data_IF_325909473497
#
_entry.id   IF_325909473497
#
_cell.length_a   1.000
_cell.length_b   1.000
_cell.length_c   1.000
_cell.angle_alpha   90.00
_cell.angle_beta   90.00
_cell.angle_gamma   90.00
#
_symmetry.space_group_name_H-M   'P 1'
#
loop_
_entity.id
_entity.type
_entity.pdbx_description
1 polymer ?
#
# COMPACT_ATOMS: atom_id res chain seq x y z
N UNK A 1 -33.23 34.23 -27.04
CA UNK A 1 -32.05 32.81 -27.32
C UNK A 1 -31.99 31.23 -26.41
N UNK A 2 -33.19 31.00 -26.04
CA UNK A 2 -32.73 30.08 -25.23
C UNK A 2 -31.67 28.59 -24.92
N UNK A 3 -30.65 29.02 -24.10
CA UNK A 3 -29.55 28.47 -23.62
C UNK A 3 -30.27 26.65 -23.00
N UNK A 4 -30.14 26.21 -24.41
CA UNK A 4 -31.09 24.46 -24.30
C UNK A 4 -29.68 23.83 -22.96
N UNK A 5 -29.91 23.19 -21.94
CA UNK A 5 -29.44 22.61 -21.13
C UNK A 5 -29.34 21.58 -22.22
N UNK A 6 -28.23 20.83 -23.15
CA UNK A 6 -28.35 19.62 -23.68
C UNK A 6 -27.77 18.56 -22.72
N UNK A 7 -28.96 18.08 -22.28
CA UNK A 7 -29.10 16.83 -21.25
C UNK A 7 -28.40 15.42 -22.06
N UNK A 8 -27.02 15.41 -21.74
CA UNK A 8 -25.82 14.63 -22.76
C UNK A 8 -26.34 12.91 -22.59
N UNK A 9 -26.36 12.39 -23.78
CA UNK A 9 -27.09 11.65 -23.85
C UNK A 9 -26.11 10.57 -22.94
N UNK A 10 -26.62 9.39 -22.11
CA UNK A 10 -26.08 8.48 -21.39
C UNK A 10 -24.31 7.81 -21.88
N UNK A 11 -24.67 7.77 -22.76
CA UNK A 11 -22.92 7.07 -24.00
C UNK A 11 -22.45 8.65 -23.70
N UNK A 12 -22.45 9.85 -23.79
CA UNK A 12 -21.50 11.04 -24.03
C UNK A 12 -21.38 11.32 -22.72
N UNK A 13 -22.15 11.27 -21.32
CA UNK A 13 -21.77 11.14 -20.11
C UNK A 13 -20.45 10.23 -19.80
N UNK A 14 -20.37 8.86 -20.22
CA UNK A 14 -19.45 7.99 -19.92
C UNK A 14 -18.33 8.48 -20.45
N UNK A 15 -18.33 8.60 -22.50
CA UNK A 15 -17.32 9.26 -22.94
C UNK A 15 -16.67 10.47 -22.11
N UNK A 16 -17.12 11.40 -21.88
CA UNK A 16 -16.43 12.29 -21.09
C UNK A 16 -16.15 11.91 -19.78
N UNK A 17 -16.48 11.39 -18.89
CA UNK A 17 -16.21 10.56 -17.82
C UNK A 17 -15.00 9.94 -18.01
N UNK A 18 -14.52 8.99 -19.22
CA UNK A 18 -13.96 8.83 -19.44
C UNK A 18 -12.37 9.51 -19.76
N UNK A 19 -12.88 10.75 -20.43
CA UNK A 19 -11.74 11.61 -21.00
C UNK A 19 -11.29 12.29 -19.98
N UNK A 20 -11.73 12.47 -18.98
CA UNK A 20 -11.75 13.20 -17.55
C UNK A 20 -11.05 12.12 -16.86
N UNK A 21 -11.27 11.18 -16.56
CA UNK A 21 -10.02 9.91 -15.98
C UNK A 21 -9.28 9.77 -16.79
N UNK A 22 -8.91 9.91 -17.72
CA UNK A 22 -7.61 9.38 -19.02
C UNK A 22 -6.70 11.05 -18.68
N UNK A 23 -7.27 12.06 -18.75
CA UNK A 23 -6.68 13.43 -18.26
C UNK A 23 -5.99 13.32 -17.23
N UNK A 24 -6.91 12.86 -16.09
CA UNK A 24 -6.39 12.86 -14.86
C UNK A 24 -4.90 11.92 -14.42
N UNK A 25 -5.42 10.74 -15.26
CA UNK A 25 -4.18 9.38 -15.07
C UNK A 25 -2.78 10.22 -15.76
N UNK A 26 -3.08 11.50 -16.94
CA UNK A 26 -1.98 11.42 -17.36
C UNK A 26 -1.65 12.45 -16.39
N UNK A 27 -2.00 13.66 -16.38
CA UNK A 27 -1.80 14.41 -15.49
C UNK A 27 -0.64 14.11 -14.24
N UNK A 28 -1.51 12.89 -13.56
CA UNK A 28 -0.77 12.50 -12.42
C UNK A 28 0.51 11.36 -12.59
N UNK A 29 0.60 10.86 -13.84
CA UNK A 29 2.13 10.67 -14.77
C UNK A 29 3.25 11.69 -14.54
N UNK A 30 2.93 12.31 -15.26
CA UNK A 30 3.37 14.31 -15.48
C UNK A 30 3.92 14.64 -14.62
N UNK A 31 2.92 15.14 -13.23
CA UNK A 31 3.10 15.10 -11.57
C UNK A 31 4.26 14.77 -11.26
N UNK A 32 3.80 13.04 -11.52
CA UNK A 32 4.84 12.16 -10.63
C UNK A 32 6.13 12.23 -11.48
N UNK A 33 6.82 12.48 -12.37
CA UNK A 33 7.81 12.71 -13.45
C UNK A 33 8.42 14.05 -12.67
N UNK A 34 7.56 15.07 -12.72
CA UNK A 34 8.20 16.65 -12.63
C UNK A 34 8.52 16.29 -11.06
N UNK A 35 8.05 15.69 -10.11
CA UNK A 35 8.52 15.43 -8.77
C UNK A 35 9.79 15.01 -8.90
N UNK A 36 9.62 13.81 -9.70
CA UNK A 36 10.82 13.22 -9.82
C UNK A 36 12.40 13.74 -9.94
N UNK A 37 12.10 14.88 -10.99
CA UNK A 37 13.04 15.92 -11.86
C UNK A 37 13.70 16.89 -10.13
N UNK A 38 12.62 17.04 -9.38
CA UNK A 38 13.13 17.67 -8.50
C UNK A 38 13.89 17.53 -7.59
N UNK A 39 13.46 16.38 -7.01
CA UNK A 39 14.58 15.55 -6.29
C UNK A 39 15.62 14.84 -6.30
N UNK A 40 16.80 16.16 -7.03
CA UNK A 40 17.88 15.77 -7.62
C UNK A 40 19.10 16.02 -6.41
N UNK A 41 18.70 15.72 -5.05
CA UNK A 41 19.51 16.09 -4.15
C UNK A 41 20.47 15.08 -4.16
N UNK A 42 21.47 14.84 -4.50
CA UNK A 42 22.71 13.94 -4.23
C UNK A 42 23.74 13.49 -3.24
N UNK A 43 22.81 14.16 -1.91
CA UNK A 43 23.24 13.24 -0.95
C UNK A 43 22.36 12.22 0.04
N UNK A 44 23.83 11.64 0.26
CA UNK A 44 22.89 10.32 1.08
C UNK A 44 21.63 10.66 2.17
N UNK A 45 22.27 12.00 2.44
CA UNK A 45 21.42 12.62 4.31
C UNK A 45 19.75 12.91 3.21
N UNK A 46 19.55 12.89 1.98
CA UNK A 46 18.51 13.63 1.24
C UNK A 46 17.94 12.01 0.87
N UNK A 47 18.35 11.06 0.25
CA UNK A 47 17.73 9.83 -0.17
C UNK A 47 17.12 8.97 1.38
N UNK A 48 17.98 9.32 2.69
CA UNK A 48 17.81 8.60 4.38
C UNK A 48 16.62 9.57 4.69
N UNK A 49 16.33 10.77 4.22
CA UNK A 49 14.99 11.24 4.72
C UNK A 49 13.71 11.03 3.25
N UNK A 50 13.91 10.93 2.27
CA UNK A 50 12.79 10.56 1.27
C UNK A 50 12.75 9.00 1.98
N UNK A 51 13.77 8.08 1.92
CA UNK A 51 13.65 6.86 1.75
C UNK A 51 12.42 6.73 3.76
N UNK A 52 12.77 7.30 5.03
CA UNK A 52 12.15 7.79 5.97
C UNK A 52 10.56 7.68 5.60
N UNK A 53 10.72 9.26 5.03
CA UNK A 53 9.10 9.49 4.71
C UNK A 53 8.13 8.97 3.41
N UNK A 54 8.43 8.20 2.95
CA UNK A 54 8.15 7.01 1.71
C UNK A 54 7.90 6.27 2.82
N UNK A 55 8.55 5.51 4.04
CA UNK A 55 8.18 4.37 4.40
C UNK A 55 7.10 4.33 5.34
N UNK A 56 7.14 6.24 6.16
CA UNK A 56 6.84 6.64 7.05
C UNK A 56 4.72 7.08 6.35
N UNK A 57 4.37 7.22 5.28
CA UNK A 57 3.61 7.57 4.40
C UNK A 57 3.15 6.00 3.67
N UNK A 58 3.41 5.10 4.02
CA UNK A 58 3.55 3.29 3.28
C UNK A 58 2.60 2.74 4.54
N UNK A 59 3.30 3.16 5.54
CA UNK A 59 2.86 2.40 7.06
C UNK A 59 1.49 3.21 7.45
N UNK A 60 1.62 4.72 7.27
CA UNK A 60 0.50 5.23 7.75
C UNK A 60 -1.00 5.23 7.04
N UNK A 61 -0.69 4.95 5.79
CA UNK A 61 -1.46 4.86 4.37
C UNK A 61 -2.20 2.97 4.95
N UNK A 62 -1.39 1.88 4.84
CA UNK A 62 -1.51 0.60 5.47
C UNK A 62 -2.83 0.65 6.67
N UNK A 63 -2.34 1.32 7.75
CA UNK A 63 -3.18 1.83 8.85
C UNK A 63 -4.44 2.39 8.78
N UNK A 64 -4.81 3.69 7.46
CA UNK A 64 -6.00 4.11 7.20
C UNK A 64 -6.81 2.89 6.31
N UNK A 65 -5.62 2.71 5.54
CA UNK A 65 -6.48 1.56 4.61
C UNK A 65 -7.63 0.22 5.11
N UNK A 66 -6.90 -0.41 6.59
CA UNK A 66 -7.49 -1.28 7.68
C UNK A 66 -8.28 -1.04 7.93
N UNK A 67 -8.14 0.47 8.84
CA UNK A 67 -9.64 1.19 9.17
C UNK A 67 -11.17 1.36 8.45
N UNK A 68 -10.36 1.90 7.19
CA UNK A 68 -11.87 1.69 6.31
C UNK A 68 -12.61 0.17 6.23
N UNK A 69 -11.40 -0.68 5.80
CA UNK A 69 -11.74 -1.70 5.90
C UNK A 69 -12.51 -2.74 7.03
N UNK A 70 -11.83 -2.12 7.94
CA UNK A 70 -12.81 -2.80 9.50
C UNK A 70 -14.20 -1.94 9.67
N UNK A 71 -14.12 -0.83 9.17
CA UNK A 71 -15.67 0.15 9.58
C UNK A 71 -16.28 -0.71 8.41
N UNK A 72 -16.14 -0.73 7.17
CA UNK A 72 -16.75 -1.91 6.27
C UNK A 72 -17.25 -3.18 6.70
N UNK A 73 -16.27 -3.59 7.01
CA UNK A 73 -16.57 -5.67 7.18
C UNK A 73 -17.76 -5.42 8.94
N UNK A 74 -17.40 -3.81 9.72
CA UNK A 74 -18.48 -4.09 11.10
C UNK A 74 -19.71 -3.57 10.45
N UNK A 75 -19.99 -3.00 9.29
CA UNK A 75 -21.48 -2.05 8.78
C UNK A 75 -22.14 -3.53 7.89
N UNK A 76 -21.31 -4.31 7.93
CA UNK A 76 -21.75 -6.11 6.87
C UNK A 76 -22.11 -6.49 8.07
N UNK A 77 -21.90 -6.40 9.41
CA UNK A 77 -21.96 -7.73 10.25
C UNK A 77 -21.16 -8.68 10.07
N UNK A 78 -20.03 -8.48 9.80
CA UNK A 78 -18.69 -9.27 10.15
C UNK A 78 -18.48 -9.64 11.38
N UNK A 79 -18.49 -10.66 12.62
CA UNK A 79 -17.68 -10.74 13.77
C UNK A 79 -16.01 -10.50 13.49
N UNK A 80 -16.04 -9.41 14.76
CA UNK A 80 -14.81 -8.82 15.29
C UNK A 80 -13.41 -9.94 14.47
N UNK A 81 -13.76 -11.08 15.47
CA UNK A 81 -12.41 -12.18 15.20
C UNK A 81 -12.47 -12.56 13.85
N UNK A 82 -13.84 -12.40 12.73
CA UNK A 82 -12.89 -12.63 11.81
C UNK A 82 -12.37 -11.76 10.97
N UNK A 83 -12.57 -10.56 10.91
CA UNK A 83 -12.06 -8.89 11.08
C UNK A 83 -10.54 -9.53 11.25
N UNK A 84 -10.54 -9.63 12.43
CA UNK A 84 -8.94 -9.61 12.65
C UNK A 84 -8.07 -10.55 12.54
N UNK A 85 -8.53 -12.33 12.26
CA UNK A 85 -8.15 -12.80 10.92
C UNK A 85 -7.68 -12.76 10.05
N UNK A 86 -8.88 -11.59 9.21
CA UNK A 86 -8.65 -11.43 8.04
C UNK A 86 -8.17 -10.21 7.62
N UNK A 87 -8.55 -8.90 7.38
CA UNK A 87 -8.34 -7.70 7.10
C UNK A 87 -7.14 -7.14 7.88
N UNK A 88 -7.09 -7.68 9.23
CA UNK A 88 -6.24 -6.93 10.04
C UNK A 88 -4.53 -7.48 9.79
N UNK A 89 -4.94 -9.17 9.49
CA UNK A 89 -4.18 -10.02 9.34
C UNK A 89 -3.15 -9.46 7.99
N UNK A 90 -3.97 -9.43 6.93
CA UNK A 90 -3.52 -8.93 5.45
C UNK A 90 -2.75 -7.73 5.81
N UNK A 91 -3.78 -6.80 6.45
CA UNK A 91 -3.72 -5.14 6.53
C UNK A 91 -1.96 -5.11 7.49
N UNK A 92 -1.36 -5.94 7.93
CA UNK A 92 -0.51 -5.59 8.52
C UNK A 92 0.73 -5.85 7.31
N UNK A 93 0.51 -6.97 6.69
CA UNK A 93 1.26 -7.39 5.67
C UNK A 93 1.65 -6.56 4.31
N UNK A 94 0.96 -5.64 4.06
CA UNK A 94 0.49 -4.68 3.27
C UNK A 94 1.46 -3.95 2.61
N UNK A 95 2.49 -3.20 3.75
CA UNK A 95 3.64 -2.35 3.15
C UNK A 95 4.89 -3.65 2.36
N UNK A 96 4.89 -4.80 3.16
CA UNK A 96 5.89 -5.51 2.74
C UNK A 96 5.20 -6.28 1.27
N UNK A 97 4.14 -6.13 0.96
CA UNK A 97 3.43 -7.28 0.00
C UNK A 97 4.39 -5.80 -1.40
N UNK A 98 3.67 -4.42 -0.79
CA UNK A 98 3.75 -3.31 -1.68
C UNK A 98 5.10 -3.25 -2.07
N UNK A 99 6.35 -3.11 -1.17
CA UNK A 99 7.43 -3.17 -1.59
C UNK A 99 8.00 -4.08 -2.00
N UNK A 100 7.69 -5.02 -1.82
CA UNK A 100 8.18 -6.61 -2.74
C UNK A 100 7.37 -6.18 -4.12
N UNK A 101 6.41 -6.25 -4.36
CA UNK A 101 5.79 -6.17 -5.82
C UNK A 101 6.34 -5.22 -6.00
N UNK A 102 6.30 -3.49 -5.77
CA UNK A 102 7.15 -3.03 -6.70
C UNK A 102 8.87 -3.28 -7.14
N UNK A 103 9.36 -3.63 -5.98
CA UNK A 103 10.91 -4.24 -6.61
C UNK A 103 10.71 -5.40 -7.72
N UNK A 104 9.83 -6.20 -7.57
CA UNK A 104 10.02 -7.28 -8.63
C UNK A 104 9.22 -6.80 -9.94
N UNK A 105 8.62 -5.67 -9.48
CA UNK A 105 8.23 -4.87 -10.76
C UNK A 105 9.39 -4.31 -11.64
N UNK A 106 10.48 -3.77 -10.85
CA UNK A 106 11.26 -3.45 -11.81
C UNK A 106 12.72 -4.30 -11.25
N UNK A 107 12.40 -5.56 -11.36
CA UNK A 107 14.01 -6.32 -11.47
C UNK A 107 14.02 -6.49 -13.39
N UNK A 108 13.33 -6.22 -14.29
CA UNK A 108 14.14 -6.25 -15.20
C UNK A 108 14.94 -4.34 -15.78
N UNK A 109 14.89 -3.67 -14.66
CA UNK A 109 15.68 -2.50 -14.69
C UNK A 109 16.91 -2.84 -13.89
N UNK A 110 16.82 -3.45 -13.08
CA UNK A 110 18.17 -3.64 -11.78
C UNK A 110 17.94 -4.82 -11.48
N UNK A 111 18.64 -5.98 -11.37
CA UNK A 111 18.59 -7.73 -10.92
C UNK A 111 18.87 -7.39 -9.98
N UNK A 112 19.65 -6.37 -9.51
CA UNK A 112 20.50 -6.44 -7.80
C UNK A 112 18.76 -6.03 -7.18
N UNK A 113 17.79 -5.76 -7.18
CA UNK A 113 16.61 -5.26 -6.15
C UNK A 113 15.97 -6.95 -6.28
N UNK A 114 15.94 -8.01 -6.84
CA UNK A 114 15.51 -9.27 -6.74
C UNK A 114 15.91 -9.52 -5.39
N UNK A 115 17.48 -9.37 -5.15
CA UNK A 115 17.77 -9.81 -4.08
C UNK A 115 17.15 -9.01 -2.91
N UNK A 116 17.32 -8.29 -2.95
CA UNK A 116 16.38 -7.16 -2.20
C UNK A 116 14.79 -7.73 -1.74
N UNK A 117 14.01 -8.31 -3.03
CA UNK A 117 13.27 -8.05 -2.55
C UNK A 117 12.63 -9.46 -1.83
N UNK A 118 13.58 -10.65 -2.03
CA UNK A 118 13.52 -11.55 -1.36
C UNK A 118 14.09 -11.93 -0.19
N UNK A 119 14.74 -11.04 0.33
CA UNK A 119 15.49 -10.98 1.52
C UNK A 119 14.51 -9.58 2.20
N UNK A 120 13.82 -8.96 1.76
CA UNK A 120 13.03 -8.45 2.50
C UNK A 120 11.61 -9.26 2.88
N UNK A 121 10.97 -10.26 1.86
CA UNK A 121 10.08 -11.11 2.07
C UNK A 121 10.81 -12.33 3.52
N UNK A 122 11.96 -12.78 3.50
CA UNK A 122 12.56 -13.61 3.94
C UNK A 122 12.78 -13.11 5.73
N UNK A 123 13.13 -11.60 5.48
CA UNK A 123 13.79 -11.41 6.74
C UNK A 123 12.04 -10.95 7.56
N UNK A 124 10.96 -10.49 6.77
CA UNK A 124 9.89 -9.64 7.53
C UNK A 124 9.53 -11.50 8.37
N UNK A 125 9.50 -12.40 7.97
CA UNK A 125 8.79 -13.43 8.28
C UNK A 125 9.75 -14.10 9.06
N UNK A 126 11.08 -13.85 9.23
CA UNK A 126 11.95 -14.13 10.34
C UNK A 126 11.89 -13.16 11.84
N UNK A 127 11.73 -12.17 11.37
CA UNK A 127 11.64 -11.04 12.54
C UNK A 127 10.29 -11.30 12.80
N UNK A 128 9.01 -12.02 11.93
CA UNK A 128 7.53 -12.34 13.22
C UNK A 128 7.77 -13.15 14.14
N UNK A 129 8.70 -14.46 13.28
CA UNK A 129 8.90 -15.64 14.40
C UNK A 129 9.85 -15.46 15.49
N UNK A 130 10.82 -14.69 15.13
CA UNK A 130 11.79 -14.82 16.10
C UNK A 130 11.61 -13.65 17.07
N UNK A 131 11.17 -12.15 16.74
CA UNK A 131 11.37 -11.20 17.47
C UNK A 131 9.67 -11.28 18.11
N UNK A 132 9.07 -10.94 16.73
CA UNK A 132 7.86 -11.15 17.53
C UNK A 132 6.88 -12.03 18.33
N UNK A 133 7.34 -13.07 17.82
CA UNK A 133 6.62 -14.21 18.53
C UNK A 133 7.58 -14.52 19.81
N UNK A 134 9.05 -14.24 19.68
CA UNK A 134 9.34 -14.84 20.96
C UNK A 134 9.72 -13.72 22.03
N UNK A 135 9.29 -12.56 21.69
CA UNK A 135 8.98 -11.56 22.67
C UNK A 135 7.73 -11.77 23.47
N UNK A 136 6.78 -12.04 22.35
CA UNK A 136 5.42 -12.80 22.69
C UNK A 136 5.06 -13.93 23.85
N UNK A 137 6.17 -14.55 23.36
CA UNK A 137 6.27 -16.30 24.48
C UNK A 137 6.93 -15.71 25.71
N UNK A 138 8.09 -15.07 25.87
CA UNK A 138 8.21 -14.18 27.08
C UNK A 138 7.41 -13.21 27.47
N UNK A 139 6.56 -12.56 27.47
CA UNK A 139 5.64 -11.60 28.31
C UNK A 139 4.72 -12.37 28.58
N UNK A 140 4.20 -13.34 27.68
CA UNK A 140 3.00 -14.32 28.10
C UNK A 140 3.27 -15.74 27.56
N UNK A 141 3.29 -16.43 28.39
CA UNK A 141 3.99 -18.23 28.40
C UNK A 141 2.34 -18.29 27.24
N UNK A 142 2.93 -19.24 25.96
CA UNK A 142 1.78 -19.46 25.37
C UNK A 142 0.96 -20.73 25.54
N UNK A 143 -0.56 -20.56 26.50
CA UNK A 143 -0.85 -21.97 26.19
C UNK A 143 -1.23 -22.82 25.44
N UNK A 144 -0.37 -23.66 24.74
CA UNK A 144 -0.37 -24.63 23.84
C UNK A 144 -1.79 -25.59 23.88
N UNK A 145 -3.22 -25.29 23.37
CA UNK A 145 -4.37 -26.09 23.37
C UNK A 145 -3.79 -27.66 22.67
N UNK A 146 -3.20 -28.89 23.19
CA UNK A 146 -2.61 -30.18 22.73
C UNK A 146 -4.27 -30.84 21.76
N UNK A 147 -4.17 -30.92 20.41
CA UNK A 147 -5.54 -31.29 19.76
C UNK A 147 -5.79 -32.29 19.81
#
# INVERSE_FOLDING_TARGET
MSRGNKLMGIPQLLQFNTLLMLAALFLAIIASQVLSANFGGSGILFSVFILLLALSLLVVSADFFIEGAKGLARRGGIPEVVIGLTIVSIGTSLPEILVTSTSALNVDKNPEVADFAIGGILGSVLVQITLILGFVALAKGLKIRPS
#
